data_IF_371598923636
#
_entry.id   IF_371598923636
#
_cell.length_a   1.000
_cell.length_b   1.000
_cell.length_c   1.000
_cell.angle_alpha   90.00
_cell.angle_beta   90.00
_cell.angle_gamma   90.00
#
_symmetry.space_group_name_H-M   'P 1'
#
loop_
_entity.id
_entity.type
_entity.pdbx_description
1 polymer ?
#
# COMPACT_ATOMS: atom_id res chain seq x y z
N UNK A 1 -7.38 -17.52 -13.58
CA UNK A 1 -7.14 -15.77 -12.63
C UNK A 1 -6.14 -15.62 -11.55
N UNK A 2 -5.92 -16.64 -10.76
CA UNK A 2 -4.87 -16.54 -9.96
C UNK A 2 -3.43 -16.42 -10.51
N UNK A 3 -3.40 -16.06 -11.60
CA UNK A 3 -1.77 -16.10 -12.79
C UNK A 3 -1.76 -14.82 -12.92
N UNK A 4 -2.62 -13.75 -13.10
CA UNK A 4 -3.02 -12.37 -13.22
C UNK A 4 -2.22 -11.60 -11.69
N UNK A 5 -2.60 -12.49 -10.98
CA UNK A 5 -1.87 -11.51 -9.29
C UNK A 5 -0.95 -12.03 -9.42
N UNK A 6 -0.26 -13.21 -9.62
CA UNK A 6 1.01 -13.91 -9.40
C UNK A 6 1.86 -13.01 -10.33
N UNK A 7 1.71 -12.39 -11.77
CA UNK A 7 2.53 -11.92 -12.23
C UNK A 7 2.68 -10.60 -12.17
N UNK A 8 1.86 -9.71 -11.22
CA UNK A 8 1.95 -8.32 -10.94
C UNK A 8 2.65 -8.75 -9.75
N UNK A 9 2.79 -9.30 -8.83
CA UNK A 9 3.25 -9.33 -7.70
C UNK A 9 4.59 -9.75 -8.25
N UNK A 10 4.98 -10.91 -9.22
CA UNK A 10 6.51 -10.98 -9.40
C UNK A 10 7.08 -9.29 -10.38
N UNK A 11 6.52 -8.67 -11.25
CA UNK A 11 6.84 -6.94 -11.39
C UNK A 11 7.46 -6.54 -10.42
N UNK A 12 6.45 -6.12 -9.13
CA UNK A 12 6.53 -5.49 -8.04
C UNK A 12 7.62 -5.80 -7.48
N UNK A 13 8.30 -7.40 -7.11
CA UNK A 13 9.45 -7.91 -6.71
C UNK A 13 10.46 -7.97 -7.95
N UNK A 14 10.39 -8.20 -8.84
CA UNK A 14 11.36 -7.51 -9.58
C UNK A 14 11.90 -6.14 -9.60
N UNK A 15 11.12 -4.99 -9.50
CA UNK A 15 11.64 -3.53 -9.21
C UNK A 15 12.08 -3.72 -7.84
N UNK A 16 11.79 -4.20 -6.82
CA UNK A 16 12.32 -4.65 -5.59
C UNK A 16 13.21 -4.89 -5.54
N UNK A 17 13.89 -5.93 -6.34
CA UNK A 17 15.64 -6.56 -6.40
C UNK A 17 16.27 -5.49 -6.11
N UNK A 18 16.03 -4.80 -7.54
CA UNK A 18 16.80 -3.51 -8.03
C UNK A 18 17.20 -2.81 -6.97
N UNK A 19 16.05 -2.14 -6.32
CA UNK A 19 15.84 -1.02 -5.29
C UNK A 19 16.34 -1.64 -3.69
N UNK A 20 16.75 -3.13 -3.42
CA UNK A 20 17.23 -3.58 -2.63
C UNK A 20 18.38 -3.92 -2.91
N UNK A 21 19.11 -4.02 -3.88
CA UNK A 21 20.58 -3.99 -3.82
C UNK A 21 20.74 -2.49 -3.26
N UNK A 22 20.57 -1.67 -4.02
CA UNK A 22 20.57 -0.14 -3.97
C UNK A 22 20.52 0.03 -2.25
N UNK A 23 19.34 -0.56 -1.63
CA UNK A 23 19.30 -0.50 -0.35
C UNK A 23 20.58 -1.12 0.30
N UNK A 24 21.26 -2.31 -0.04
CA UNK A 24 21.67 -2.97 1.07
C UNK A 24 23.40 -1.90 1.09
N UNK A 25 23.42 -0.80 0.34
CA UNK A 25 24.79 0.04 -0.10
C UNK A 25 24.10 1.43 0.85
N UNK A 26 22.84 1.87 0.73
CA UNK A 26 22.13 2.67 1.57
C UNK A 26 22.66 3.26 3.12
N UNK A 27 22.58 4.12 3.74
CA UNK A 27 23.05 4.17 5.50
C UNK A 27 21.90 3.48 5.93
N UNK A 28 22.29 3.19 7.26
CA UNK A 28 21.52 3.05 8.51
C UNK A 28 19.82 3.12 8.29
N UNK A 29 20.31 4.80 8.63
CA UNK A 29 18.97 5.53 8.73
C UNK A 29 18.03 5.29 7.37
N UNK A 30 18.18 5.31 6.16
CA UNK A 30 17.29 4.85 5.22
C UNK A 30 16.56 3.37 5.11
N UNK A 31 17.75 2.65 5.69
CA UNK A 31 16.99 1.28 5.84
C UNK A 31 15.90 1.21 6.37
N UNK A 32 15.86 1.97 8.18
CA UNK A 32 15.38 2.48 8.96
C UNK A 32 14.22 2.90 8.60
N UNK A 33 14.16 4.12 7.60
CA UNK A 33 12.73 5.04 7.19
C UNK A 33 12.17 3.64 6.23
N UNK A 34 12.75 3.08 5.58
CA UNK A 34 12.12 2.04 4.55
C UNK A 34 11.42 1.35 5.30
N UNK A 35 12.11 0.36 6.21
CA UNK A 35 11.34 -0.82 7.03
C UNK A 35 10.06 0.38 7.89
N UNK A 36 9.87 1.37 8.11
CA UNK A 36 9.02 2.11 8.70
C UNK A 36 7.77 2.36 7.89
N UNK A 37 7.96 2.73 6.57
CA UNK A 37 7.23 2.97 6.09
C UNK A 37 6.68 1.40 5.05
N UNK A 38 7.38 0.13 5.18
CA UNK A 38 6.54 -0.71 4.88
C UNK A 38 5.46 -1.24 6.06
N UNK A 39 6.05 -1.10 7.15
CA UNK A 39 5.25 -1.42 8.39
C UNK A 39 3.75 -0.49 8.47
N UNK A 40 4.12 0.49 8.06
CA UNK A 40 2.76 1.62 8.11
C UNK A 40 1.94 1.09 6.95
N UNK A 41 2.36 0.30 6.12
CA UNK A 41 1.44 0.20 4.79
C UNK A 41 0.39 -1.29 5.39
N UNK A 42 0.89 -2.25 6.08
CA UNK A 42 0.33 -3.25 6.97
C UNK A 42 -0.58 -2.40 8.35
N UNK A 43 -0.36 -1.81 8.58
CA UNK A 43 -0.83 -0.92 9.37
C UNK A 43 -1.74 0.05 8.75
N UNK A 44 -1.80 0.57 7.94
CA UNK A 44 -2.79 1.23 7.03
C UNK A 44 -3.99 0.22 6.78
N UNK A 45 -3.46 -0.65 6.16
CA UNK A 45 -4.37 -1.93 5.13
C UNK A 45 -5.32 -2.29 6.49
N UNK A 46 -4.56 -2.91 7.83
CA UNK A 46 -5.80 -2.94 8.51
C UNK A 46 -6.36 -1.87 9.38
N UNK A 47 -6.12 -1.05 9.76
CA UNK A 47 -7.24 0.25 9.73
C UNK A 47 -7.71 0.52 9.21
N UNK A 48 -7.60 0.38 7.28
CA UNK A 48 -8.62 0.40 6.49
C UNK A 48 -9.91 -0.95 6.99
N UNK A 49 -9.42 -2.12 6.97
CA UNK A 49 -9.89 -3.65 7.23
C UNK A 49 -11.15 -3.14 8.37
N UNK A 50 -10.56 -2.27 9.53
CA UNK A 50 -11.44 -2.30 10.31
C UNK A 50 -12.66 -1.35 9.67
N UNK A 51 -12.20 -0.29 9.07
CA UNK A 51 -13.43 0.91 9.12
C UNK A 51 -14.51 0.03 8.12
N UNK A 52 -13.72 -0.72 7.16
CA UNK A 52 -14.86 -1.33 6.09
C UNK A 52 -15.60 -2.63 6.73
N UNK A 53 -15.20 -3.11 7.91
CA UNK A 53 -15.91 -4.11 8.87
C UNK A 53 -16.99 -3.06 9.17
N UNK A 54 -17.02 -2.41 9.51
CA UNK A 54 -17.59 -1.50 10.62
C UNK A 54 -18.86 -0.63 9.25
N UNK A 55 -18.57 -0.59 8.19
CA UNK A 55 -19.60 -0.07 6.98
C UNK A 55 -20.12 -1.33 7.10
N UNK A 56 -20.15 -2.44 6.53
CA UNK A 56 -20.45 -3.64 6.24
C UNK A 56 -21.53 -4.06 7.17
N UNK A 57 -20.95 -3.77 8.90
CA UNK A 57 -22.03 -4.45 10.05
C UNK A 57 -23.41 -3.26 10.25
N UNK A 58 -23.27 -2.37 9.85
CA UNK A 58 -23.77 -0.84 10.30
C UNK A 58 -24.54 -0.10 9.13
N UNK A 59 -23.99 -0.40 7.99
CA UNK A 59 -24.62 0.01 6.77
C UNK A 59 -24.43 1.49 6.66
N UNK A 60 -23.44 2.17 7.67
CA UNK A 60 -23.13 3.98 7.91
C UNK A 60 -21.63 3.90 7.54
N UNK A 61 -21.71 5.25 7.11
CA UNK A 61 -20.68 5.90 7.00
C UNK A 61 -19.81 7.25 7.91
N UNK A 62 -18.80 7.01 7.96
CA UNK A 62 -18.42 8.18 9.05
C UNK A 62 -17.35 8.84 7.97
N UNK A 63 -17.44 9.88 7.49
CA UNK A 63 -16.65 11.01 6.65
C UNK A 63 -15.36 11.63 7.35
N UNK A 64 -15.45 11.35 8.74
CA UNK A 64 -13.83 11.59 9.44
C UNK A 64 -13.00 10.55 9.26
N UNK A 65 -13.48 10.05 9.50
CA UNK A 65 -12.83 8.46 9.44
C UNK A 65 -12.07 8.46 7.82
N UNK A 66 -12.74 8.22 6.45
CA UNK A 66 -13.03 8.43 5.37
C UNK A 66 -11.65 9.60 4.99
N UNK A 67 -11.63 10.78 5.49
CA UNK A 67 -11.02 11.83 5.56
C UNK A 67 -9.25 11.44 5.85
N UNK A 68 -9.55 10.57 7.08
CA UNK A 68 -8.17 10.04 8.13
C UNK A 68 -7.45 9.11 6.71
N UNK A 69 -8.10 8.75 6.56
CA UNK A 69 -7.71 7.46 5.21
C UNK A 69 -7.59 7.76 4.13
N UNK A 70 -7.91 8.71 3.70
CA UNK A 70 -7.25 9.59 2.57
C UNK A 70 -5.86 10.55 2.54
N UNK A 71 -5.73 11.01 3.72
CA UNK A 71 -4.66 11.30 4.23
C UNK A 71 -3.42 10.41 4.36
N UNK A 72 -3.70 9.65 4.94
CA UNK A 72 -3.20 8.32 6.04
C UNK A 72 -2.45 7.38 4.45
N UNK A 73 -3.06 7.10 3.30
CA UNK A 73 -2.70 6.69 2.21
C UNK A 73 -2.25 7.35 0.79
N UNK A 74 -3.00 8.64 1.22
CA UNK A 74 -1.56 9.77 0.77
C UNK A 74 -0.54 9.94 0.77
N UNK A 75 0.08 9.92 1.88
CA UNK A 75 0.97 10.42 3.44
C UNK A 75 1.88 9.14 2.29
N UNK A 76 1.46 7.83 2.92
CA UNK A 76 2.57 6.91 2.86
C UNK A 76 2.61 6.58 1.58
N UNK A 77 1.76 6.74 0.63
CA UNK A 77 2.33 7.20 -0.92
C UNK A 77 4.03 8.00 -0.98
N UNK A 78 3.32 9.11 -0.82
CA UNK A 78 4.83 10.00 -1.16
C UNK A 78 6.19 9.27 0.03
N UNK A 79 5.73 8.68 1.03
CA UNK A 79 6.80 8.28 1.56
C UNK A 79 7.88 7.50 1.14
N UNK A 80 7.13 6.38 0.35
CA UNK A 80 7.43 5.50 -0.27
C UNK A 80 8.03 5.73 -1.73
N UNK A 81 7.55 6.71 -2.35
CA UNK A 81 7.67 7.58 -3.06
C UNK A 81 9.55 8.26 -2.85
N UNK A 82 9.63 8.62 -1.74
CA UNK A 82 10.69 8.92 -1.64
C UNK A 82 11.65 8.05 -1.14
N UNK A 83 11.83 6.82 -0.74
CA UNK A 83 12.41 5.67 -0.78
C UNK A 83 12.51 5.25 -1.86
N UNK A 84 12.12 5.07 -2.97
CA UNK A 84 12.19 4.65 -4.50
C UNK A 84 10.98 3.12 -4.96
N UNK A 85 10.28 3.29 -3.79
CA UNK A 85 9.27 1.81 -3.79
C UNK A 85 7.85 2.54 -4.93
N UNK A 86 8.50 3.01 -6.37
CA UNK A 86 7.29 3.75 -7.29
C UNK A 86 5.85 2.99 -7.02
N UNK A 87 6.25 1.49 -8.10
CA UNK A 87 4.63 0.86 -8.19
C UNK A 87 3.61 0.68 -6.02
N UNK A 88 4.80 0.67 -5.50
CA UNK A 88 3.55 0.42 -4.20
C UNK A 88 3.28 1.58 -3.88
N UNK A 89 3.99 2.92 -4.18
CA UNK A 89 3.58 4.40 -3.65
C UNK A 89 2.36 4.78 -4.59
N UNK A 90 2.27 4.27 -6.21
CA UNK A 90 1.22 4.69 -6.65
C UNK A 90 -0.04 3.85 -6.08
N UNK A 91 0.21 2.85 -5.81
CA UNK A 91 -1.11 2.02 -5.40
C UNK A 91 -1.87 2.57 -3.92
N UNK A 92 -0.46 3.13 -3.54
CA UNK A 92 -1.07 3.60 -2.27
C UNK A 92 -1.86 5.15 -1.99
N UNK A 93 -1.41 6.03 -3.31
CA UNK A 93 -1.43 7.31 -3.68
C UNK A 93 -3.13 7.16 -4.84
N UNK A 94 -3.36 6.21 -4.73
CA UNK A 94 -4.78 5.89 -5.44
C UNK A 94 -5.65 4.98 -4.31
N UNK A 95 -4.94 4.70 -3.62
CA UNK A 95 -6.13 4.49 -2.37
C UNK A 95 -6.43 5.68 -1.32
N UNK A 96 -5.64 6.45 -1.26
CA UNK A 96 -5.52 7.88 -0.97
C UNK A 96 -7.11 8.85 -1.69
N UNK A 97 -6.58 8.77 -2.98
CA UNK A 97 -7.85 9.11 -4.05
C UNK A 97 -9.10 8.82 -3.71
N UNK A 98 -9.18 7.67 -3.79
CA UNK A 98 -10.22 6.81 -3.09
C UNK A 98 -11.16 7.04 -2.71
N UNK A 99 -10.38 7.12 -1.00
CA UNK A 99 -11.04 7.35 0.35
C UNK A 99 -11.53 9.10 0.40
N UNK A 100 -10.39 10.20 -0.44
CA UNK A 100 -10.91 11.41 -1.07
C UNK A 100 -12.03 11.76 -1.32
N UNK A 101 -12.83 10.41 -2.70
CA UNK A 101 -13.76 10.95 -3.64
C UNK A 101 -14.18 9.40 -3.85
N UNK A 102 -14.91 8.77 -2.63
CA UNK A 102 -15.40 7.33 -3.17
C UNK A 102 -16.02 6.65 -3.94
N UNK A 103 -17.09 7.92 -4.36
CA UNK A 103 -18.18 8.05 -5.69
C UNK A 103 -17.64 8.09 -6.75
N UNK A 104 -16.54 8.61 -6.82
CA UNK A 104 -16.01 8.46 -8.22
C UNK A 104 -14.98 7.40 -8.50
N UNK A 105 -14.90 6.52 -7.99
CA UNK A 105 -13.96 5.10 -8.29
C UNK A 105 -14.38 4.16 -8.23
N UNK A 106 -15.54 3.52 -9.07
CA UNK A 106 -15.87 1.98 -9.14
C UNK A 106 -15.07 0.75 -8.58
N UNK A 107 -15.85 -0.30 -8.22
CA UNK A 107 -14.96 -1.75 -8.04
C UNK A 107 -14.30 -2.25 -9.25
N UNK A 108 -14.58 -1.81 -10.72
CA UNK A 108 -13.75 -2.13 -11.74
C UNK A 108 -12.55 -1.58 -11.66
N UNK A 109 -12.69 -0.49 -11.63
CA UNK A 109 -11.37 0.41 -11.46
C UNK A 109 -10.25 -0.21 -10.71
N UNK A 110 -10.95 -0.14 -9.79
CA UNK A 110 -10.44 -0.95 -8.46
C UNK A 110 -9.64 -1.80 -8.41
N UNK A 111 -9.96 -3.07 -8.96
CA UNK A 111 -9.58 -4.09 -8.91
C UNK A 111 -8.60 -4.50 -10.58
N UNK A 112 -8.83 -3.40 -11.16
CA UNK A 112 -7.47 -2.93 -12.30
C UNK A 112 -6.54 -2.49 -11.78
N UNK A 113 -6.61 -1.96 -10.87
CA UNK A 113 -5.14 -1.21 -10.20
C UNK A 113 -4.59 -1.99 -9.02
N UNK A 114 -5.51 -2.97 -8.91
CA UNK A 114 -4.75 -4.24 -7.88
C UNK A 114 -4.54 -3.44 -6.36
N UNK A 115 -5.19 -3.03 -5.78
CA UNK A 115 -5.45 -1.93 -4.80
C UNK A 115 -6.05 -2.67 -3.50
N UNK A 116 -6.01 -3.84 -3.71
CA UNK A 116 -7.03 -4.43 -2.17
C UNK A 116 -5.90 -4.59 -1.18
N UNK A 117 -6.63 -4.70 0.06
CA UNK A 117 -5.98 -4.71 1.56
C UNK A 117 -4.81 -5.80 1.49
N UNK A 118 -5.28 -7.05 0.92
CA UNK A 118 -4.84 -8.43 1.19
C UNK A 118 -3.48 -7.91 0.32
N UNK A 119 -3.89 -7.76 -0.63
CA UNK A 119 -2.72 -7.55 -1.62
C UNK A 119 -1.33 -6.77 -1.25
N UNK A 120 -1.68 -5.26 -0.56
CA UNK A 120 -1.00 -4.38 -0.09
C UNK A 120 -0.01 -4.82 1.17
N UNK A 121 -1.13 -5.51 1.73
CA UNK A 121 -0.33 -5.78 3.31
C UNK A 121 1.03 -7.41 3.02
N UNK A 122 0.77 -7.96 1.96
CA UNK A 122 1.37 -9.12 1.28
C UNK A 122 2.75 -8.31 0.81
N UNK A 123 2.36 -7.80 -0.24
CA UNK A 123 3.42 -6.98 -1.29
C UNK A 123 4.62 -6.37 -0.05
N UNK A 124 3.71 -5.21 1.22
CA UNK A 124 4.48 -5.37 2.16
C UNK A 124 5.59 -5.84 3.37
N UNK A 125 4.50 -7.05 3.23
CA UNK A 125 5.39 -8.27 4.17
C UNK A 125 6.38 -8.97 2.95
N UNK A 126 6.19 -9.23 1.93
CA UNK A 126 7.58 -10.04 1.36
C UNK A 126 9.03 -8.89 0.95
N UNK A 127 8.44 -7.67 0.79
CA UNK A 127 9.43 -6.84 0.86
C UNK A 127 10.67 -6.67 2.18
N UNK A 128 9.67 -6.71 3.55
CA UNK A 128 10.50 -6.58 4.64
C UNK A 128 10.67 -7.81 4.89
N UNK A 129 10.52 -8.91 4.26
CA UNK A 129 11.37 -10.07 4.50
C UNK A 129 12.61 -10.00 3.79
N UNK A 130 12.94 -9.56 2.78
CA UNK A 130 13.69 -9.39 1.63
C UNK A 130 14.77 -8.54 2.62
N UNK A 131 14.26 -7.97 2.94
CA UNK A 131 15.31 -6.45 3.73
C UNK A 131 15.73 -7.25 5.04
N UNK A 132 14.71 -7.88 6.20
CA UNK A 132 15.61 -8.74 7.07
C UNK A 132 16.51 -10.28 6.79
N UNK A 133 16.93 -9.90 5.18
CA UNK A 133 17.70 -11.49 4.83
C UNK A 133 19.16 -10.89 5.07
#
# INVERSE_FOLDING_TARGET
MADLSAGLIWEILRHASSWLTNLGRASKERKEQSIRALREVITASRETAVYLRYMKETGKRKPKTEAHLAVLWTELGFALEDIGIGKLAKRCQIKGKHWAEPDRYDDDFLQKADVSLDRMEKLANEILAQINR
#
